data_IF_853387185569
#
_entry.id   IF_853387185569
#
_cell.length_a   1.000
_cell.length_b   1.000
_cell.length_c   1.000
_cell.angle_alpha   90.00
_cell.angle_beta   90.00
_cell.angle_gamma   90.00
#
_symmetry.space_group_name_H-M   'P 1'
#
loop_
_entity.id
_entity.type
_entity.pdbx_description
1 polymer ?
#
# COMPACT_ATOMS: atom_id res chain seq x y z
N UNK A 1 -10.49 44.95 70.15
CA UNK A 1 -9.59 45.68 68.65
C UNK A 1 -8.51 44.52 68.58
N UNK A 2 -8.22 45.11 67.17
CA UNK A 2 -6.84 44.69 66.03
C UNK A 2 -7.08 43.09 65.55
N UNK A 3 -7.52 43.06 64.38
CA UNK A 3 -6.46 43.11 63.23
C UNK A 3 -6.01 42.13 62.60
N UNK A 4 -6.55 41.87 61.53
CA UNK A 4 -5.88 40.91 60.17
C UNK A 4 -4.57 40.51 60.00
N UNK A 5 -4.49 39.04 59.86
CA UNK A 5 -3.28 38.84 58.72
C UNK A 5 -3.93 37.79 58.11
N UNK A 6 -4.31 37.72 56.73
CA UNK A 6 -4.55 36.76 55.61
C UNK A 6 -3.39 36.22 55.00
N UNK A 7 -2.94 35.46 54.96
CA UNK A 7 -1.91 34.74 54.26
C UNK A 7 -2.50 33.36 53.43
N UNK A 8 -2.81 33.46 51.89
CA UNK A 8 -2.95 32.56 50.83
C UNK A 8 -1.79 32.29 50.53
N UNK A 9 -1.45 30.82 50.89
CA UNK A 9 -1.35 30.03 49.67
C UNK A 9 -1.16 29.86 48.43
N UNK A 10 -0.56 30.19 47.68
CA UNK A 10 -0.91 30.26 46.29
C UNK A 10 -0.12 28.14 45.98
N UNK A 11 -1.25 27.61 45.33
CA UNK A 11 -0.84 26.14 45.11
C UNK A 11 -0.87 26.11 44.40
N UNK A 12 1.23 26.23 44.12
CA UNK A 12 1.72 25.65 42.53
C UNK A 12 1.41 24.56 41.82
N UNK A 13 0.26 24.19 41.08
CA UNK A 13 -0.01 22.84 40.59
C UNK A 13 1.29 23.01 39.34
N UNK A 14 1.91 22.26 39.71
CA UNK A 14 3.31 21.75 38.55
C UNK A 14 2.56 21.26 37.12
N UNK A 15 2.27 22.03 36.10
CA UNK A 15 1.62 21.17 34.74
C UNK A 15 2.96 20.56 34.62
N UNK A 16 2.63 19.01 34.51
CA UNK A 16 3.55 17.88 33.80
C UNK A 16 3.33 18.00 32.28
N UNK A 17 4.17 18.41 31.69
CA UNK A 17 3.93 18.83 30.48
C UNK A 17 3.60 17.28 29.54
N UNK A 18 1.95 17.32 28.92
CA UNK A 18 1.31 16.31 28.27
C UNK A 18 2.68 16.44 27.08
N UNK A 19 3.00 14.67 26.41
CA UNK A 19 3.53 14.55 25.50
C UNK A 19 2.83 15.37 24.22
N UNK A 20 3.52 16.41 24.00
CA UNK A 20 2.55 16.97 22.08
C UNK A 20 3.28 15.80 21.65
N UNK A 21 1.89 15.12 20.50
CA UNK A 21 2.69 14.30 19.11
C UNK A 21 2.60 15.82 18.32
N UNK A 22 4.04 16.20 18.03
CA UNK A 22 4.68 16.25 16.87
C UNK A 22 4.26 15.60 16.11
N UNK A 23 3.38 16.06 15.40
CA UNK A 23 3.60 15.18 13.72
C UNK A 23 4.87 15.69 13.20
N UNK A 24 5.48 14.54 12.70
CA UNK A 24 6.25 14.09 12.01
C UNK A 24 6.13 15.29 10.23
N UNK A 25 6.22 16.77 10.48
CA UNK A 25 6.35 16.98 8.86
C UNK A 25 7.29 16.67 8.66
N UNK A 26 7.15 16.02 6.93
CA UNK A 26 8.49 16.32 6.11
C UNK A 26 8.75 17.13 6.04
N UNK A 27 9.80 17.82 6.80
CA UNK A 27 10.79 18.48 6.59
C UNK A 27 11.77 18.18 5.47
N UNK A 28 11.94 19.05 4.77
CA UNK A 28 12.78 18.81 3.34
C UNK A 28 14.33 18.30 3.91
N UNK A 29 14.58 18.57 5.43
CA UNK A 29 15.71 18.35 6.32
C UNK A 29 16.01 17.07 6.27
N UNK A 30 15.52 15.75 6.48
CA UNK A 30 15.91 14.70 6.84
C UNK A 30 16.53 13.94 5.65
N UNK A 31 16.58 14.51 4.53
CA UNK A 31 16.71 13.68 2.84
C UNK A 31 18.52 14.00 2.73
N UNK A 32 19.52 13.70 3.35
CA UNK A 32 21.16 13.58 3.38
C UNK A 32 21.08 12.37 2.54
N UNK A 33 20.68 11.93 1.88
CA UNK A 33 21.40 10.79 0.84
C UNK A 33 19.96 9.78 0.42
N UNK A 34 18.93 9.95 0.80
CA UNK A 34 18.10 8.68 0.38
C UNK A 34 17.25 9.06 -0.77
N UNK A 35 16.43 8.30 -1.30
CA UNK A 35 16.00 8.09 -2.35
C UNK A 35 14.48 7.71 -2.27
N UNK A 36 13.65 8.08 -2.99
CA UNK A 36 11.67 7.30 -2.72
C UNK A 36 11.20 7.98 -4.01
N UNK A 37 11.21 6.59 -4.94
CA UNK A 37 10.25 6.59 -5.85
C UNK A 37 8.94 6.99 -5.39
N UNK A 38 7.84 7.67 -5.60
CA UNK A 38 6.60 8.02 -4.99
C UNK A 38 5.55 8.53 -6.11
N UNK A 39 5.10 6.98 -6.70
CA UNK A 39 4.50 7.59 -8.18
C UNK A 39 2.79 6.77 -8.43
N UNK A 40 1.88 7.32 -9.09
CA UNK A 40 0.75 6.35 -9.11
C UNK A 40 0.74 5.71 -10.72
N UNK A 41 -0.21 4.39 -10.37
CA UNK A 41 -0.23 3.87 -11.80
C UNK A 41 -1.66 3.88 -12.21
N UNK A 42 -2.43 4.17 -13.14
CA UNK A 42 -3.98 3.56 -13.46
C UNK A 42 -3.99 2.21 -13.20
N UNK A 43 -5.34 1.84 -12.90
CA UNK A 43 -6.07 0.42 -12.94
C UNK A 43 -5.83 -0.15 -14.15
N UNK A 44 -5.18 -1.52 -14.63
CA UNK A 44 -5.27 -2.41 -15.75
C UNK A 44 -6.24 -3.04 -16.46
N UNK A 45 -7.11 -3.87 -14.45
CA UNK A 45 -7.62 -4.10 -14.81
C UNK A 45 -8.10 -4.41 -12.98
N UNK A 46 -9.66 -5.05 -13.13
CA UNK A 46 -10.21 -5.69 -11.79
C UNK A 46 -10.66 -7.41 -12.27
N UNK A 47 -10.09 -8.25 -11.83
CA UNK A 47 -10.15 -10.02 -12.25
C UNK A 47 -9.85 -10.53 -11.21
N UNK A 48 -10.54 -12.01 -10.92
CA UNK A 48 -10.37 -12.94 -9.92
C UNK A 48 -9.56 -13.77 -10.77
N UNK A 49 -8.20 -13.69 -10.73
CA UNK A 49 -7.08 -13.92 -11.16
C UNK A 49 -5.32 -14.21 -10.25
N UNK A 50 -4.74 -14.65 -10.35
CA UNK A 50 -3.87 -14.56 -9.37
C UNK A 50 -2.74 -15.61 -9.56
N UNK A 51 -2.09 -14.95 -10.83
CA UNK A 51 -0.79 -15.76 -11.27
C UNK A 51 0.26 -16.36 -10.19
N UNK A 52 0.25 -15.53 -9.01
CA UNK A 52 1.44 -15.73 -8.31
C UNK A 52 0.82 -17.17 -7.47
N UNK A 53 -0.03 -16.87 -6.41
CA UNK A 53 -0.61 -17.77 -5.54
C UNK A 53 -2.02 -18.95 -6.00
N UNK A 54 -2.45 -18.42 -7.62
CA UNK A 54 -2.82 -19.61 -8.48
C UNK A 54 -3.12 -19.59 -9.81
N UNK A 55 -1.51 -19.61 -9.67
CA UNK A 55 -1.35 -20.00 -11.65
C UNK A 55 -2.86 -20.76 -12.37
N UNK A 56 -3.02 -19.93 -13.35
CA UNK A 56 -3.77 -21.19 -14.60
C UNK A 56 -5.40 -21.22 -13.56
N UNK A 57 -5.68 -20.84 -12.84
CA UNK A 57 -7.16 -21.13 -12.19
C UNK A 57 -7.33 -19.93 -12.46
N UNK A 58 -9.19 -19.80 -13.35
CA UNK A 58 -10.12 -19.38 -13.22
C UNK A 58 -11.01 -19.33 -12.83
N UNK A 59 -12.22 -19.05 -12.05
CA UNK A 59 -11.48 -18.16 -11.43
C UNK A 59 -10.70 -18.24 -9.80
N UNK A 60 -9.78 -17.47 -9.71
CA UNK A 60 -8.76 -17.32 -8.53
C UNK A 60 -9.74 -17.42 -7.00
N UNK A 61 -9.79 -18.10 -6.03
CA UNK A 61 -10.51 -17.65 -4.88
C UNK A 61 -11.19 -16.46 -4.76
N UNK A 62 -11.01 -14.96 -4.93
CA UNK A 62 -11.13 -13.76 -4.51
C UNK A 62 -10.62 -12.86 -5.71
N UNK A 63 -11.01 -11.81 -6.01
CA UNK A 63 -10.96 -10.57 -6.36
C UNK A 63 -9.76 -9.93 -6.25
N UNK A 64 -8.95 -9.66 -7.21
CA UNK A 64 -8.13 -8.64 -7.49
C UNK A 64 -8.01 -6.96 -8.17
N UNK A 65 -7.62 -6.27 -7.22
CA UNK A 65 -7.05 -4.86 -8.37
C UNK A 65 -5.70 -5.05 -8.88
N UNK A 66 -5.35 -4.63 -9.68
CA UNK A 66 -4.21 -4.53 -10.53
C UNK A 66 -3.84 -3.52 -11.45
N UNK A 67 -2.65 -3.38 -11.12
CA UNK A 67 -1.93 -2.19 -12.11
C UNK A 67 -0.84 -2.68 -12.53
N UNK A 68 -0.11 -2.09 -13.25
CA UNK A 68 1.25 -1.96 -14.30
C UNK A 68 1.19 -2.50 -15.71
N UNK A 69 2.62 -3.37 -15.54
CA UNK A 69 2.71 -4.01 -17.19
C UNK A 69 1.48 -4.98 -17.36
N UNK A 70 1.05 -5.02 -19.06
CA UNK A 70 -0.19 -5.26 -19.67
C UNK A 70 0.02 -6.98 -20.14
N UNK A 71 1.67 -7.32 -19.34
CA UNK A 71 1.93 -8.63 -19.12
C UNK A 71 1.28 -9.81 -18.49
N UNK A 72 0.28 -9.09 -17.09
CA UNK A 72 -0.48 -9.41 -16.59
C UNK A 72 -1.47 -10.22 -17.12
N UNK A 73 -1.22 -11.83 -16.58
CA UNK A 73 -2.58 -12.80 -17.17
C UNK A 73 -2.87 -13.89 -16.06
N UNK A 74 -3.50 -14.93 -16.37
CA UNK A 74 -3.41 -16.20 -15.52
C UNK A 74 -2.45 -16.54 -14.72
N UNK A 75 -1.54 -16.84 -15.91
CA UNK A 75 -0.08 -17.49 -15.50
C UNK A 75 0.84 -16.17 -15.62
N UNK A 76 1.78 -15.89 -15.35
CA UNK A 76 3.18 -15.19 -15.89
C UNK A 76 3.88 -16.22 -15.92
N UNK A 77 5.34 -16.12 -16.84
CA UNK A 77 6.27 -16.49 -16.85
C UNK A 77 7.24 -16.37 -15.80
N UNK A 78 8.37 -17.20 -15.37
CA UNK A 78 9.13 -16.79 -14.34
C UNK A 78 10.58 -16.42 -15.02
N UNK A 79 10.56 -15.14 -15.66
CA UNK A 79 11.14 -14.36 -16.92
C UNK A 79 11.31 -13.07 -16.53
N UNK A 80 12.02 -12.19 -17.42
CA UNK A 80 11.70 -10.71 -17.61
C UNK A 80 10.47 -10.30 -17.83
N UNK A 81 9.61 -9.80 -16.70
CA UNK A 81 8.07 -9.71 -17.60
C UNK A 81 8.30 -8.17 -18.42
N UNK A 82 9.01 -7.06 -18.46
CA UNK A 82 9.52 -6.35 -18.95
C UNK A 82 9.73 -6.29 -20.27
N UNK A 83 10.19 -7.45 -20.88
CA UNK A 83 10.42 -7.76 -21.68
C UNK A 83 9.35 -8.31 -23.09
N UNK A 84 8.00 -8.76 -21.96
CA UNK A 84 7.00 -9.67 -22.24
C UNK A 84 5.44 -8.40 -22.51
N UNK A 85 5.99 -7.00 -21.88
CA UNK A 85 4.99 -6.24 -21.81
C UNK A 85 5.16 -5.41 -22.75
N UNK A 86 4.28 -4.49 -23.59
CA UNK A 86 4.11 -3.50 -24.36
C UNK A 86 4.08 -2.15 -24.23
N UNK A 87 3.34 -1.98 -22.66
CA UNK A 87 2.85 -0.78 -22.29
C UNK A 87 2.67 -1.28 -20.63
N UNK A 88 2.65 0.20 -19.64
CA UNK A 88 3.04 0.20 -18.19
C UNK A 88 1.86 1.35 -18.06
N UNK A 89 1.15 1.16 -17.47
CA UNK A 89 -0.31 1.97 -16.40
C UNK A 89 0.53 2.93 -15.72
N UNK A 90 1.74 2.98 -15.08
CA UNK A 90 2.56 3.06 -14.08
C UNK A 90 3.13 5.00 -14.68
N UNK A 91 3.55 6.02 -13.64
CA UNK A 91 4.17 7.19 -14.09
C UNK A 91 5.68 6.96 -14.85
N UNK A 92 6.43 6.14 -13.80
CA UNK A 92 7.42 5.74 -14.73
C UNK A 92 7.46 4.62 -15.93
N UNK A 93 7.91 5.41 -17.06
CA UNK A 93 7.87 4.58 -18.41
C UNK A 93 8.91 3.59 -18.64
N UNK A 94 9.61 2.93 -17.82
CA UNK A 94 10.65 1.75 -17.43
C UNK A 94 9.86 0.94 -16.31
N UNK A 95 8.98 1.08 -15.59
CA UNK A 95 8.14 0.46 -15.16
C UNK A 95 7.28 -0.82 -15.39
N UNK A 96 7.32 -1.83 -15.62
CA UNK A 96 6.56 -2.57 -16.34
C UNK A 96 6.11 -4.02 -15.66
N UNK A 97 6.63 -4.23 -13.89
CA UNK A 97 6.17 -4.64 -12.93
C UNK A 97 4.96 -4.79 -12.62
N UNK A 98 3.81 -6.17 -12.33
CA UNK A 98 2.78 -6.03 -11.97
C UNK A 98 2.45 -6.20 -10.23
N UNK A 99 1.64 -5.36 -10.05
CA UNK A 99 1.24 -4.98 -8.66
C UNK A 99 -0.39 -5.39 -8.58
N UNK A 100 -0.41 -6.15 -7.53
CA UNK A 100 -2.37 -6.41 -6.87
C UNK A 100 -2.40 -6.24 -5.42
N UNK A 101 -3.85 -6.06 -5.08
CA UNK A 101 -3.97 -6.46 -3.76
C UNK A 101 -5.34 -7.34 -3.95
N UNK A 102 -6.07 -7.07 -2.64
CA UNK A 102 -7.32 -7.99 -2.32
C UNK A 102 -8.23 -6.60 -2.69
N UNK A 103 -9.45 -6.57 -3.46
CA UNK A 103 -10.33 -5.68 -3.51
C UNK A 103 -11.25 -5.21 -1.95
N UNK A 104 -11.61 -4.24 -1.82
CA UNK A 104 -12.69 -4.09 -0.72
C UNK A 104 -14.18 -4.16 -1.32
N UNK A 105 -14.97 -4.11 0.08
CA UNK A 105 -16.23 -4.46 -0.67
C UNK A 105 -17.32 -3.95 0.84
N UNK A 106 -18.06 -3.48 -0.16
CA UNK A 106 -19.21 -3.23 1.45
C UNK A 106 -20.65 -3.89 1.49
N UNK A 107 -20.96 -4.44 2.38
CA UNK A 107 -21.86 -5.21 2.54
C UNK A 107 -22.88 -4.32 2.91
N UNK A 108 -24.05 -4.00 2.82
CA UNK A 108 -25.30 -3.39 3.02
C UNK A 108 -25.85 -4.16 4.12
N UNK A 109 -26.82 -3.60 4.57
CA UNK A 109 -28.06 -3.98 5.31
C UNK A 109 -29.35 -5.27 5.30
N UNK A 110 -29.25 -5.33 3.31
CA UNK A 110 -29.78 -6.19 2.79
C UNK A 110 -29.20 -7.28 2.81
N UNK A 111 -28.14 -7.83 2.99
CA UNK A 111 -27.20 -8.73 2.88
C UNK A 111 -26.20 -8.61 1.40
N UNK A 112 -26.56 -7.52 0.50
CA UNK A 112 -25.87 -7.37 -0.97
C UNK A 112 -24.77 -6.83 -0.93
N UNK A 113 -24.06 -7.16 -1.30
CA UNK A 113 -22.28 -6.35 -1.51
C UNK A 113 -21.99 -5.37 -2.57
N UNK A 114 -21.29 -4.51 -2.78
CA UNK A 114 -20.45 -3.46 -3.80
C UNK A 114 -19.39 -3.68 -3.69
N UNK A 115 -18.65 -3.60 -4.74
CA UNK A 115 -17.02 -3.22 -4.69
C UNK A 115 -16.81 -1.82 -4.23
N UNK A 116 -16.19 -1.90 -3.65
CA UNK A 116 -15.59 -0.17 -3.09
C UNK A 116 -14.97 0.45 -4.50
N UNK A 117 -15.17 1.36 -4.48
CA UNK A 117 -14.17 1.97 -6.02
C UNK A 117 -13.14 2.31 -5.37
N UNK A 118 -12.11 2.71 -6.19
CA UNK A 118 -10.76 3.40 -5.80
C UNK A 118 -10.54 4.94 -6.35
N UNK A 119 -9.93 5.96 -5.22
CA UNK A 119 -9.53 7.21 -6.12
C UNK A 119 -8.60 7.71 -6.49
N UNK A 120 -8.03 8.25 -6.95
CA UNK A 120 -7.30 8.23 -7.59
C UNK A 120 -6.01 9.26 -6.46
N UNK A 121 -4.77 9.39 -6.05
CA UNK A 121 -4.26 9.58 -4.76
C UNK A 121 -4.42 10.67 -4.66
N UNK A 122 -4.13 11.96 -3.93
CA UNK A 122 -3.63 13.67 -4.18
C UNK A 122 -1.90 13.63 -5.04
N UNK A 123 -2.49 15.18 -4.76
CA UNK A 123 -0.64 15.60 -5.45
C UNK A 123 0.04 15.39 -3.80
N UNK A 124 0.90 14.90 -3.79
CA UNK A 124 2.23 15.17 -2.99
C UNK A 124 3.27 15.03 -3.40
N UNK A 125 5.01 15.62 -3.07
CA UNK A 125 6.29 15.45 -3.09
C UNK A 125 5.93 16.10 -4.73
N UNK A 126 5.06 17.47 -5.14
CA UNK A 126 5.08 17.71 -6.83
C UNK A 126 4.37 16.27 -7.77
N UNK A 127 4.22 15.30 -7.41
CA UNK A 127 3.13 14.19 -8.46
C UNK A 127 2.17 15.18 -9.11
N UNK A 128 2.50 15.50 -10.44
CA UNK A 128 1.17 15.69 -10.80
C UNK A 128 0.69 14.40 -11.92
N UNK A 129 1.22 13.41 -11.36
CA UNK A 129 0.62 11.74 -12.21
C UNK A 129 -0.24 11.23 -11.72
N UNK A 130 0.08 11.06 -10.74
CA UNK A 130 -1.01 10.28 -9.84
C UNK A 130 -2.17 10.66 -9.20
N UNK A 131 -2.40 12.23 -9.42
CA UNK A 131 -4.06 12.55 -9.32
C UNK A 131 -4.75 13.05 -10.57
N UNK A 132 -4.16 12.55 -11.82
CA UNK A 132 -4.94 12.02 -12.96
C UNK A 132 -5.18 10.74 -13.88
N UNK A 133 -4.75 9.49 -12.62
CA UNK A 133 -4.94 8.26 -13.35
C UNK A 133 -6.13 8.05 -12.97
N UNK A 134 -6.81 6.73 -13.71
CA UNK A 134 -8.10 6.39 -13.21
C UNK A 134 -7.95 5.32 -12.69
N UNK A 135 -8.49 5.64 -11.07
CA UNK A 135 -7.99 4.10 -10.17
C UNK A 135 -6.75 4.02 -10.07
N UNK A 136 -6.57 2.81 -9.65
CA UNK A 136 -4.70 2.43 -9.33
C UNK A 136 -4.24 2.57 -7.69
N UNK A 137 -3.20 2.52 -7.77
CA UNK A 137 -2.46 2.39 -6.66
C UNK A 137 -1.24 3.48 -6.55
N UNK A 138 -0.68 3.84 -5.74
CA UNK A 138 0.86 4.60 -5.40
C UNK A 138 1.40 3.87 -4.93
N UNK A 139 2.90 3.71 -5.85
CA UNK A 139 3.70 2.52 -5.42
C UNK A 139 5.06 3.31 -5.04
N UNK A 140 5.90 2.80 -4.02
CA UNK A 140 7.17 3.14 -3.27
C UNK A 140 7.96 2.40 -3.56
N UNK A 141 9.30 2.88 -3.90
CA UNK A 141 10.48 2.68 -3.53
C UNK A 141 11.80 3.40 -2.89
N UNK A 142 11.79 3.15 -1.99
CA UNK A 142 12.78 3.71 -0.59
C UNK A 142 14.39 2.81 -0.91
N UNK A 143 15.29 3.57 -0.76
CA UNK A 143 16.63 3.30 -0.53
C UNK A 143 17.29 4.47 0.57
N UNK A 144 18.02 3.96 1.50
CA UNK A 144 18.79 4.89 2.54
C UNK A 144 19.97 5.75 1.71
N UNK A 145 19.90 5.60 0.64
CA UNK A 145 21.08 6.16 -0.31
C UNK A 145 21.85 5.29 -1.57
N UNK A 146 22.90 6.01 -2.11
CA UNK A 146 23.48 5.41 -3.09
C UNK A 146 24.06 4.31 -2.93
N UNK A 147 24.25 3.13 -3.93
CA UNK A 147 24.39 1.85 -3.20
C UNK A 147 24.35 1.29 -1.77
N UNK A 148 23.10 1.90 -1.34
CA UNK A 148 23.12 0.96 0.01
C UNK A 148 21.71 -0.34 0.00
N UNK A 149 21.30 -0.50 -1.65
CA UNK A 149 20.17 -1.40 -1.69
C UNK A 149 20.60 -2.30 -3.16
N UNK A 150 20.14 -3.82 -2.97
CA UNK A 150 20.29 -4.17 -4.50
C UNK A 150 18.96 -4.17 -5.14
N UNK A 151 19.18 -3.62 -6.32
CA UNK A 151 17.46 -3.54 -6.85
C UNK A 151 16.65 -5.32 -7.07
N UNK A 152 15.45 -5.22 -7.38
CA UNK A 152 15.15 -6.68 -7.32
C UNK A 152 15.18 -7.40 -9.12
N UNK A 153 15.87 -8.52 -9.48
CA UNK A 153 16.27 -8.83 -10.67
C UNK A 153 15.11 -9.24 -11.53
N UNK A 154 15.26 -9.57 -12.75
CA UNK A 154 14.25 -10.08 -13.57
C UNK A 154 13.38 -11.74 -13.17
N UNK A 155 12.51 -12.24 -12.87
CA UNK A 155 12.09 -12.81 -12.39
C UNK A 155 11.62 -13.09 -10.94
N UNK A 156 11.95 -11.66 -10.09
CA UNK A 156 11.68 -12.03 -8.73
C UNK A 156 10.03 -11.39 -8.62
N UNK A 157 9.65 -12.54 -7.68
CA UNK A 157 8.33 -12.00 -7.25
C UNK A 157 8.02 -12.59 -5.86
N UNK A 158 7.61 -11.50 -5.43
CA UNK A 158 7.25 -11.30 -3.73
C UNK A 158 5.45 -11.58 -3.51
N UNK A 159 5.37 -12.01 -2.35
CA UNK A 159 3.71 -12.28 -1.75
C UNK A 159 3.85 -11.43 0.09
N UNK A 160 3.06 -10.65 0.10
CA UNK A 160 3.21 -9.84 1.41
C UNK A 160 2.42 -10.04 2.12
N UNK A 161 1.93 -10.85 3.68
CA UNK A 161 0.57 -10.73 3.92
C UNK A 161 -0.01 -12.12 3.81
N UNK A 162 -1.48 -12.43 4.02
CA UNK A 162 -1.70 -13.43 4.11
C UNK A 162 -3.21 -13.48 3.98
N UNK A 163 -3.88 -13.88 2.73
CA UNK A 163 -5.32 -14.12 2.82
C UNK A 163 -6.22 -14.87 3.14
N UNK A 164 -5.61 -15.52 4.26
CA UNK A 164 -6.47 -16.65 5.10
C UNK A 164 -6.34 -16.02 6.70
N UNK A 165 -5.88 -15.27 6.85
CA UNK A 165 -5.85 -14.33 8.54
C UNK A 165 -6.68 -14.03 8.61
N UNK A 166 -7.43 -13.90 9.88
CA UNK A 166 -8.85 -13.07 10.24
C UNK A 166 -8.28 -12.86 11.62
N UNK A 167 -7.15 -13.01 12.49
CA UNK A 167 -6.48 -12.09 13.49
C UNK A 167 -5.62 -11.49 13.56
N UNK A 168 -5.32 -11.16 14.79
CA UNK A 168 -3.54 -10.35 14.83
C UNK A 168 -2.87 -11.75 15.02
N UNK A 169 -1.82 -11.54 14.36
CA UNK A 169 -0.73 -12.65 14.79
C UNK A 169 0.48 -11.99 15.66
N UNK A 170 0.96 -12.35 17.09
CA UNK A 170 2.48 -11.67 17.50
C UNK A 170 1.98 -10.14 17.87
N UNK A 171 2.64 -9.12 17.88
CA UNK A 171 2.67 -7.79 18.08
C UNK A 171 1.62 -6.73 17.37
N UNK A 172 1.50 -7.89 16.22
CA UNK A 172 0.37 -7.14 15.48
C UNK A 172 1.31 -6.82 13.77
N UNK A 173 0.48 -6.68 12.93
CA UNK A 173 1.26 -5.91 11.27
C UNK A 173 1.10 -4.77 10.93
N UNK A 174 0.94 -3.88 12.17
CA UNK A 174 0.89 -2.57 11.89
C UNK A 174 2.21 -1.82 11.06
N UNK A 175 3.33 -2.73 11.36
CA UNK A 175 4.30 -1.92 10.52
C UNK A 175 4.45 -2.59 9.01
N UNK A 176 3.81 -3.41 9.15
CA UNK A 176 3.77 -4.24 7.29
C UNK A 176 2.18 -4.09 6.75
N UNK A 177 1.27 -3.82 7.35
CA UNK A 177 -0.21 -3.18 6.91
C UNK A 177 -1.06 -2.35 7.94
N UNK A 178 -1.66 -1.50 7.42
CA UNK A 178 -2.30 -0.83 8.33
C UNK A 178 -3.93 -0.33 6.81
N UNK A 179 -4.75 0.71 7.98
CA UNK A 179 -6.07 1.24 7.08
C UNK A 179 -5.43 2.54 8.04
N UNK A 180 -5.64 3.74 7.10
CA UNK A 180 -6.15 4.90 7.53
C UNK A 180 -7.79 5.47 7.39
N UNK A 181 -8.36 5.61 8.07
CA UNK A 181 -9.66 6.64 8.06
C UNK A 181 -9.23 7.81 7.88
N UNK A 182 -9.66 8.36 7.04
CA UNK A 182 -9.63 9.87 6.71
C UNK A 182 -10.38 11.00 7.43
N UNK A 183 -10.01 11.97 8.03
CA UNK A 183 -10.92 12.62 8.37
C UNK A 183 -11.99 13.57 8.14
N UNK A 184 -11.67 13.80 6.87
CA UNK A 184 -11.92 15.06 5.88
C UNK A 184 -12.12 14.58 4.54
N UNK A 185 -13.04 14.91 3.55
CA UNK A 185 -13.00 14.85 2.20
C UNK A 185 -11.58 15.25 1.47
N UNK A 186 -11.31 15.06 0.48
CA UNK A 186 -9.97 15.47 -0.19
C UNK A 186 -8.56 15.15 0.80
N UNK A 187 -9.01 13.74 1.18
CA UNK A 187 -7.95 13.09 2.35
C UNK A 187 -7.89 13.84 3.92
N UNK A 188 -8.36 14.96 4.01
CA UNK A 188 -8.28 15.49 5.52
C UNK A 188 -7.08 16.48 5.84
N UNK A 189 -6.12 16.50 5.42
CA UNK A 189 -5.05 17.03 5.55
C UNK A 189 -4.21 15.76 6.19
N UNK A 190 -4.59 14.32 6.09
CA UNK A 190 -4.05 13.85 7.20
C UNK A 190 -2.66 13.04 6.44
N UNK A 191 -1.63 13.81 6.74
CA UNK A 191 -0.58 13.35 6.08
C UNK A 191 0.48 13.06 6.62
N UNK A 192 -0.10 12.32 7.98
CA UNK A 192 1.58 12.03 8.51
C UNK A 192 1.95 10.05 7.85
N UNK A 193 3.37 9.94 7.81
CA UNK A 193 3.52 8.52 7.55
C UNK A 193 2.53 7.68 7.33
N UNK A 194 2.64 6.52 6.90
CA UNK A 194 2.10 5.15 6.67
C UNK A 194 2.00 4.58 7.73
N UNK A 195 0.99 3.99 8.41
CA UNK A 195 0.94 3.82 9.83
C UNK A 195 1.00 4.26 11.06
N UNK A 196 1.73 5.36 11.05
CA UNK A 196 2.37 6.12 11.91
C UNK A 196 1.60 7.28 12.85
N UNK A 197 -0.02 7.38 12.65
CA UNK A 197 -1.35 7.99 13.55
C UNK A 197 -1.39 7.14 14.44
N UNK A 198 -1.39 7.47 15.39
CA UNK A 198 -2.20 6.41 16.26
C UNK A 198 -3.70 6.68 16.59
N UNK A 199 -4.53 7.66 15.90
CA UNK A 199 -5.61 7.97 16.03
C UNK A 199 -6.15 7.76 14.26
N UNK A 200 -5.46 8.25 13.79
CA UNK A 200 -6.09 7.81 12.50
C UNK A 200 -5.56 6.25 11.54
N UNK A 201 -4.82 5.56 11.64
CA UNK A 201 -4.50 4.52 11.99
C UNK A 201 -4.37 3.33 12.33
N UNK A 202 -5.19 2.13 11.58
CA UNK A 202 -5.61 1.04 12.39
C UNK A 202 -5.19 -0.14 12.02
N UNK A 203 -4.95 -1.00 12.37
CA UNK A 203 -4.02 -2.42 12.18
C UNK A 203 -5.48 -3.31 11.83
N UNK A 204 -7.16 -3.07 11.98
CA UNK A 204 -8.07 -3.55 11.69
C UNK A 204 -8.61 -2.74 10.60
N UNK A 205 -9.79 -3.29 9.64
CA UNK A 205 -10.33 -2.03 9.52
C UNK A 205 -11.14 -1.49 10.24
N UNK A 206 -11.12 0.09 9.46
CA UNK A 206 -11.28 0.99 10.28
C UNK A 206 -13.22 0.68 11.21
N UNK A 207 -13.52 0.98 12.17
CA UNK A 207 -14.87 0.65 12.72
C UNK A 207 -16.00 2.19 12.56
N UNK A 208 -15.32 2.49 11.90
CA UNK A 208 -16.36 4.14 11.47
C UNK A 208 -16.32 4.68 10.35
N UNK A 209 -17.41 5.57 9.90
CA UNK A 209 -17.44 5.99 8.74
C UNK A 209 -16.39 6.75 8.34
N UNK A 210 -15.53 6.73 7.37
CA UNK A 210 -14.39 7.80 7.28
C UNK A 210 -14.89 8.80 5.77
N UNK A 211 -14.66 10.22 6.61
CA UNK A 211 -15.57 11.01 5.72
C UNK A 211 -14.56 11.28 4.30
N UNK A 212 -12.92 10.46 4.10
CA UNK A 212 -12.48 11.30 2.75
C UNK A 212 -12.16 9.75 2.35
N UNK A 213 -12.91 8.64 2.61
CA UNK A 213 -12.38 7.27 2.24
C UNK A 213 -10.91 6.42 3.38
N UNK A 214 -10.96 5.19 2.56
CA UNK A 214 -10.41 4.29 3.51
C UNK A 214 -8.47 4.06 2.79
N UNK A 215 -7.92 4.30 3.23
CA UNK A 215 -6.38 4.07 2.83
C UNK A 215 -6.09 2.87 3.38
N UNK A 216 -5.02 1.59 2.39
CA UNK A 216 -4.55 0.61 2.70
C UNK A 216 -2.86 1.15 2.54
N UNK A 217 -2.38 0.68 3.18
CA UNK A 217 -1.09 0.35 2.85
C UNK A 217 -0.67 -0.93 3.17
N UNK A 218 0.57 -1.65 2.61
CA UNK A 218 1.26 -2.75 2.03
C UNK A 218 2.61 -3.03 2.30
N UNK A 219 3.01 -3.01 3.24
CA UNK A 219 4.97 -2.90 3.25
C UNK A 219 5.40 -4.07 2.71
N UNK A 220 6.61 -4.35 2.10
CA UNK A 220 6.86 -5.36 2.09
C UNK A 220 8.17 -5.79 2.65
N UNK A 221 8.77 -6.84 3.01
CA UNK A 221 10.07 -6.71 3.65
C UNK A 221 11.36 -6.18 3.04
N UNK A 222 12.31 -6.16 3.52
CA UNK A 222 13.34 -5.28 2.95
C UNK A 222 15.29 -5.64 2.86
N UNK A 223 14.86 -7.43 3.23
CA UNK A 223 15.92 -8.12 3.08
C UNK A 223 15.98 -9.43 2.26
N UNK A 224 16.76 -9.75 1.49
CA UNK A 224 16.85 -10.80 0.13
C UNK A 224 17.71 -11.98 0.55
N UNK A 225 17.49 -13.30 0.04
CA UNK A 225 18.46 -14.51 0.32
C UNK A 225 19.39 -13.87 -0.19
N UNK A 226 19.68 -13.22 -1.12
CA UNK A 226 20.67 -13.26 -2.08
C UNK A 226 20.63 -14.38 -3.30
N UNK A 227 20.18 -15.55 -3.40
CA UNK A 227 20.07 -16.41 -4.12
C UNK A 227 18.63 -16.56 -4.85
N UNK A 228 17.66 -16.91 -4.22
CA UNK A 228 16.01 -17.36 -4.80
C UNK A 228 15.61 -15.69 -5.52
N UNK A 229 15.11 -15.81 -6.88
CA UNK A 229 14.33 -14.86 -7.53
C UNK A 229 12.68 -15.20 -6.96
N UNK A 230 12.24 -16.07 -6.51
CA UNK A 230 11.02 -16.44 -5.84
C UNK A 230 11.25 -18.08 -5.26
N UNK A 231 10.06 -18.48 -4.68
CA UNK A 231 10.04 -19.11 -3.69
C UNK A 231 8.99 -20.12 -3.79
N UNK A 232 8.55 -21.37 -3.83
CA UNK A 232 7.30 -22.20 -3.56
C UNK A 232 6.53 -21.02 -2.88
N UNK A 233 6.56 -20.63 -1.71
CA UNK A 233 5.70 -19.76 -1.08
C UNK A 233 5.82 -17.91 -1.35
N UNK A 234 6.22 -17.64 -2.75
CA UNK A 234 6.63 -16.56 -2.69
C UNK A 234 7.29 -15.80 -1.21
N UNK A 235 7.71 -16.16 -0.64
CA UNK A 235 8.02 -15.32 0.87
C UNK A 235 9.34 -15.80 1.41
N UNK A 236 9.78 -17.53 1.75
CA UNK A 236 10.60 -17.26 2.68
C UNK A 236 12.34 -16.93 1.57
N UNK A 237 12.13 -16.49 0.50
CA UNK A 237 13.20 -15.53 0.17
C UNK A 237 13.71 -14.50 0.70
N UNK A 238 12.64 -13.91 1.39
CA UNK A 238 12.72 -12.52 1.70
C UNK A 238 11.83 -12.39 3.42
N UNK A 239 12.63 -11.17 4.20
CA UNK A 239 12.71 -11.22 5.40
C UNK A 239 12.63 -10.46 5.68
N UNK A 240 11.91 -9.86 6.76
CA UNK A 240 12.45 -8.61 7.97
C UNK A 240 13.75 -7.95 8.13
N UNK A 241 14.54 -7.10 8.94
CA UNK A 241 15.38 -6.97 9.58
C UNK A 241 15.69 -7.24 10.71
N UNK A 242 16.49 -7.22 11.63
CA UNK A 242 16.45 -8.49 12.40
C UNK A 242 16.23 -7.94 13.96
N UNK A 243 15.39 -6.69 13.93
CA UNK A 243 14.52 -5.97 14.95
C UNK A 243 13.37 -5.77 14.76
N UNK A 244 13.30 -7.23 13.32
CA UNK A 244 11.72 -6.52 13.00
C UNK A 244 11.34 -5.83 11.47
N UNK A 245 9.92 -5.96 11.26
CA UNK A 245 9.71 -5.14 10.14
C UNK A 245 9.79 -3.83 10.58
N UNK A 246 10.37 -2.93 9.80
CA UNK A 246 10.31 -1.45 9.66
C UNK A 246 8.98 -0.98 9.72
N UNK A 247 8.42 -0.09 10.26
CA UNK A 247 7.61 1.03 10.16
C UNK A 247 8.26 1.66 8.84
N UNK A 248 7.22 2.77 8.17
CA UNK A 248 7.79 3.27 6.50
C UNK A 248 7.93 4.82 6.88
N UNK A 249 9.15 5.04 6.77
CA UNK A 249 9.65 6.40 7.03
C UNK A 249 9.64 7.24 6.05
N UNK A 250 9.50 6.36 4.52
CA UNK A 250 9.95 7.41 3.25
C UNK A 250 11.50 7.63 2.67
N UNK A 251 12.42 7.50 3.98
CA UNK A 251 13.65 7.34 3.95
C UNK A 251 14.71 6.74 4.60
N UNK A 252 14.29 5.46 4.81
CA UNK A 252 15.09 4.24 4.82
C UNK A 252 14.68 2.49 5.08
N UNK A 253 15.43 1.90 4.66
CA UNK A 253 15.09 0.16 4.81
C UNK A 253 14.81 -0.04 5.77
N UNK A 254 15.11 0.20 7.04
CA UNK A 254 15.19 -0.60 8.43
C UNK A 254 16.20 -0.64 8.85
N UNK A 255 16.44 -1.28 9.88
CA UNK A 255 17.70 -2.39 10.51
C UNK A 255 18.51 -2.99 9.75
N UNK A 256 19.54 -3.76 10.40
CA UNK A 256 20.44 -4.61 9.54
C UNK A 256 19.45 -6.48 8.96
N UNK A 257 20.00 -6.54 8.24
CA UNK A 257 19.28 -8.25 7.13
C UNK A 257 20.08 -9.12 8.23
N UNK A 258 19.09 -9.98 8.94
CA UNK A 258 19.54 -11.65 8.86
C UNK A 258 20.65 -12.29 8.44
N UNK A 259 21.10 -13.19 8.71
CA UNK A 259 22.41 -13.59 7.90
C UNK A 259 21.63 -14.25 7.01
N UNK A 260 20.61 -14.87 7.38
CA UNK A 260 19.49 -15.81 6.59
C UNK A 260 19.28 -14.85 5.29
N UNK A 261 19.23 -13.61 4.97
CA UNK A 261 18.72 -12.57 4.34
C UNK A 261 19.47 -11.45 4.03
N UNK A 262 20.82 -11.63 3.61
CA UNK A 262 21.69 -10.84 3.70
C UNK A 262 22.11 -9.43 2.64
N UNK A 263 21.30 -9.43 1.86
CA UNK A 263 21.07 -8.67 1.01
C UNK A 263 20.01 -7.65 1.17
N UNK A 264 20.41 -6.03 1.39
CA UNK A 264 19.36 -5.23 1.43
C UNK A 264 18.92 -5.01 0.20
N UNK A 265 17.44 -4.78 0.01
CA UNK A 265 16.68 -4.36 -0.87
C UNK A 265 15.65 -3.16 -0.86
N UNK A 266 15.48 -2.71 -1.79
CA UNK A 266 14.32 -1.27 -1.93
C UNK A 266 13.05 -1.75 -0.95
N UNK A 267 12.64 -0.70 -0.30
CA UNK A 267 11.32 -0.60 0.49
C UNK A 267 10.70 -0.78 -0.55
N UNK A 268 9.57 -1.35 -1.24
CA UNK A 268 8.74 -1.46 -1.96
C UNK A 268 7.43 -1.41 -0.53
N UNK A 269 6.29 -0.47 -1.25
CA UNK A 269 4.76 -0.17 -0.30
C UNK A 269 3.88 -0.17 -1.66
N UNK A 270 2.62 -0.43 -1.38
CA UNK A 270 1.41 -0.24 -1.87
C UNK A 270 0.93 0.65 -0.89
N UNK A 271 0.08 1.58 -1.90
CA UNK A 271 -0.69 2.65 -1.05
C UNK A 271 -2.03 2.50 -1.92
N UNK A 272 -2.88 2.34 -1.12
CA UNK A 272 -4.63 2.40 -2.30
C UNK A 272 -5.46 3.05 -1.71
N UNK A 273 -6.03 3.81 -1.94
CA UNK A 273 -7.27 4.35 -1.47
C UNK A 273 -8.50 4.20 -1.67
N UNK A 274 -9.35 3.52 -1.73
CA UNK A 274 -11.16 3.32 -1.30
C UNK A 274 -11.76 4.41 -0.96
N UNK A 275 -12.58 4.78 -1.64
CA UNK A 275 -14.09 5.81 -2.01
C UNK A 275 -14.88 5.00 -1.17
N UNK A 276 -14.38 5.04 0.05
CA UNK A 276 -15.82 4.95 1.32
C UNK A 276 -17.25 5.28 1.48
N UNK A 277 -16.83 7.04 0.87
CA UNK A 277 -17.60 7.72 0.93
C UNK A 277 -19.22 7.84 0.61
N UNK A 278 -19.13 7.28 -0.32
CA UNK A 278 -20.81 6.33 -0.67
C UNK A 278 -21.14 5.65 0.21
N UNK A 279 -20.61 5.00 0.94
CA UNK A 279 -21.05 3.95 2.20
C UNK A 279 -20.99 5.07 3.17
N UNK A 280 -20.59 5.91 4.07
CA UNK A 280 -20.79 6.39 5.02
C UNK A 280 -22.10 6.39 5.80
N UNK A 281 -23.13 6.42 5.22
CA UNK A 281 -24.32 6.56 5.39
C UNK A 281 -24.82 5.46 6.66
N UNK A 282 -24.64 5.06 7.94
CA UNK A 282 -25.00 3.74 8.73
C UNK A 282 -26.13 3.27 8.44
N UNK A 283 -27.42 4.08 8.36
CA UNK A 283 -28.58 3.31 8.25
C UNK A 283 -28.37 2.05 7.37
N UNK A 284 -27.39 2.41 6.20
CA UNK A 284 -27.42 1.09 5.35
C UNK A 284 -26.39 -0.10 5.82
N UNK A 285 -25.89 0.05 6.87
CA UNK A 285 -24.84 -0.54 7.86
C UNK A 285 -25.35 -1.78 8.30
N UNK A 286 -24.90 -2.93 8.03
CA UNK A 286 -25.49 -4.17 9.63
C UNK A 286 -26.25 -3.74 10.38
N UNK A 287 -27.41 -4.13 10.51
CA UNK A 287 -28.48 -4.05 11.77
C UNK A 287 -27.97 -4.34 13.41
N UNK A 288 -26.91 -5.59 13.13
CA UNK A 288 -26.13 -5.80 14.05
C UNK A 288 -25.01 -4.82 14.62
N UNK A 289 -24.55 -3.70 13.87
CA UNK A 289 -23.66 -3.46 13.68
C UNK A 289 -21.91 -3.77 13.53
N UNK A 290 -22.16 -5.02 13.13
CA UNK A 290 -20.99 -5.91 12.55
C UNK A 290 -20.28 -4.48 11.47
N UNK A 291 -18.54 -5.49 11.41
CA UNK A 291 -17.85 -4.37 10.02
C UNK A 291 -18.76 -4.36 8.87
N UNK A 292 -19.02 -3.11 8.29
CA UNK A 292 -19.42 -3.14 6.93
C UNK A 292 -18.86 -3.62 5.99
N UNK A 293 -17.48 -3.16 5.99
CA UNK A 293 -16.30 -3.11 5.02
C UNK A 293 -15.62 -4.81 5.30
N UNK A 294 -15.10 -5.60 4.09
CA UNK A 294 -14.59 -6.63 4.31
C UNK A 294 -13.70 -6.95 2.71
N UNK A 295 -12.53 -7.31 3.10
CA UNK A 295 -11.89 -7.71 2.01
C UNK A 295 -12.47 -8.96 1.26
N UNK A 296 -12.21 -8.91 -0.35
CA UNK A 296 -12.31 -9.90 -1.55
C UNK A 296 -12.57 -11.30 -0.94
N UNK A 297 -11.78 -11.66 -0.17
CA UNK A 297 -11.43 -12.62 0.58
C UNK A 297 -12.11 -13.52 1.67
N UNK A 298 -13.61 -12.43 2.06
CA UNK A 298 -14.67 -12.61 2.90
C UNK A 298 -13.84 -12.08 4.36
N UNK A 299 -12.86 -11.39 4.39
CA UNK A 299 -12.53 -11.04 5.73
C UNK A 299 -13.01 -9.59 6.11
N UNK A 300 -13.64 -9.73 7.44
CA UNK A 300 -14.31 -8.30 7.85
C UNK A 300 -13.50 -8.06 9.00
N UNK A 301 -11.84 -8.49 9.24
CA UNK A 301 -11.41 -7.73 10.54
C UNK A 301 -9.86 -6.60 9.56
N UNK A 302 -10.00 -7.16 8.33
CA UNK A 302 -8.36 -6.67 7.36
C UNK A 302 -7.65 -7.08 7.65
N UNK A 303 -6.87 -8.17 8.52
CA UNK A 303 -5.92 -8.89 8.71
C UNK A 303 -5.74 -9.53 7.14
N UNK A 304 -6.61 -9.92 6.40
CA UNK A 304 -5.82 -10.84 5.09
C UNK A 304 -5.32 -10.02 4.14
N UNK A 305 -5.44 -8.50 3.96
CA UNK A 305 -4.61 -7.45 3.38
C UNK A 305 -3.37 -8.39 2.74
N UNK A 306 -3.11 -8.16 1.85
CA UNK A 306 -1.91 -8.68 1.08
C UNK A 306 -1.73 -8.33 -0.19
N UNK A 307 -0.50 -8.28 -0.24
CA UNK A 307 -0.02 -7.69 -1.72
C UNK A 307 1.25 -8.14 -2.15
N UNK A 308 0.78 -8.86 -3.77
CA UNK A 308 1.25 -9.49 -4.93
C UNK A 308 2.24 -8.35 -5.98
N UNK A 309 3.71 -9.03 -5.93
CA UNK A 309 4.34 -8.31 -6.71
C UNK A 309 5.24 -9.25 -7.63
N UNK A 310 5.32 -8.59 -8.87
CA UNK A 310 6.25 -9.34 -10.24
C UNK A 310 7.01 -8.03 -10.63
N UNK A 311 8.41 -8.14 -10.67
CA UNK A 311 9.30 -7.11 -11.14
C UNK A 311 9.19 -7.39 -12.70
N UNK A 312 9.79 -6.10 -12.92
CA UNK A 312 9.51 -5.82 -14.13
C UNK A 312 9.84 -4.55 -14.84
N UNK A 313 10.91 -3.91 -13.69
CA UNK A 313 11.87 -2.51 -14.33
C UNK A 313 12.83 -3.10 -15.36
N UNK A 314 12.60 -2.23 -16.76
CA UNK A 314 13.64 -2.45 -18.03
C UNK A 314 15.32 -2.22 -17.37
N UNK A 315 16.15 -3.39 -17.79
CA UNK A 315 17.36 -3.53 -17.61
C UNK A 315 17.91 -3.13 -16.31
N UNK A 316 18.40 -1.95 -16.04
CA UNK A 316 19.16 -1.31 -15.10
C UNK A 316 18.50 -0.04 -14.21
N UNK A 317 17.41 0.15 -15.02
CA UNK A 317 16.97 1.57 -14.40
C UNK A 317 16.30 1.88 -13.16
N UNK A 318 15.83 0.76 -12.11
CA UNK A 318 15.63 0.71 -10.87
C UNK A 318 16.50 0.66 -10.27
N UNK A 319 17.71 -0.32 -10.43
CA UNK A 319 18.99 0.20 -10.26
C UNK A 319 20.09 1.64 -10.14
N UNK A 320 19.54 2.03 -11.38
CA UNK A 320 20.37 3.61 -11.19
C UNK A 320 19.65 4.54 -10.41
N UNK A 321 18.13 4.44 -10.32
CA UNK A 321 17.12 5.28 -9.64
C UNK A 321 17.85 4.80 -8.46
N UNK A 322 17.89 3.34 -8.01
CA UNK A 322 18.32 3.34 -6.17
C UNK A 322 19.38 4.33 -5.75
N UNK A 323 20.46 4.30 -7.05
CA UNK A 323 21.88 4.47 -6.91
C UNK A 323 21.84 5.81 -7.56
N UNK A 324 21.32 6.80 -7.48
CA UNK A 324 20.78 8.40 -7.93
C UNK A 324 21.09 9.16 -7.04
N UNK A 325 21.20 9.28 -6.01
CA UNK A 325 21.19 9.77 -4.94
C UNK A 325 19.95 11.19 -4.65
N UNK A 326 19.91 11.78 -3.88
CA UNK A 326 18.52 12.10 -3.20
C UNK A 326 17.34 12.82 -4.28
N UNK A 327 16.22 11.76 -3.99
CA UNK A 327 15.12 12.25 -4.96
C UNK A 327 14.21 11.60 -4.52
N UNK A 328 13.09 12.62 -4.00
CA UNK A 328 11.68 12.20 -3.79
C UNK A 328 10.74 12.40 -4.81
N UNK A 329 9.85 11.50 -5.23
CA UNK A 329 8.55 11.69 -5.35
C UNK A 329 8.20 10.86 -7.37
N UNK A 330 7.89 11.61 -7.95
CA UNK A 330 6.88 11.02 -9.05
C UNK A 330 8.07 11.34 -10.71
N UNK A 331 9.55 12.29 -9.92
CA UNK A 331 9.92 12.98 -10.94
C UNK A 331 11.20 12.98 -10.65
N UNK A 332 12.31 11.69 -10.62
CA UNK A 332 13.12 11.20 -9.54
C UNK A 332 14.40 10.26 -10.56
N UNK A 333 15.69 10.79 -10.46
CA UNK A 333 16.60 9.72 -10.96
C UNK A 333 16.73 10.06 -12.41
N UNK A 334 16.09 10.95 -13.36
CA UNK A 334 16.22 11.19 -14.52
C UNK A 334 15.41 9.86 -15.44
N UNK A 335 14.66 9.29 -14.10
CA UNK A 335 13.34 8.21 -15.04
C UNK A 335 12.35 9.05 -15.94
N UNK A 336 12.58 8.21 -17.42
CA UNK A 336 11.12 8.29 -18.23
C UNK A 336 10.24 8.78 -18.39
N UNK A 337 8.86 9.18 -17.76
CA UNK A 337 8.32 9.43 -17.79
C UNK A 337 6.96 9.24 -18.78
N UNK A 338 5.99 8.42 -18.52
CA UNK A 338 4.50 8.26 -19.40
C UNK A 338 3.78 9.49 -19.64
N UNK A 339 3.42 9.05 -20.54
CA UNK A 339 2.28 10.19 -20.84
C UNK A 339 0.94 9.62 -20.41
N UNK A 340 0.41 10.33 -19.78
CA UNK A 340 -0.97 10.61 -18.60
C UNK A 340 -1.99 9.59 -19.61
N UNK A 341 -2.37 9.84 -20.83
CA UNK A 341 -2.70 9.13 -21.81
C UNK A 341 -2.85 7.53 -22.13
N UNK A 342 -1.47 7.66 -22.64
CA UNK A 342 -0.35 6.34 -22.82
C UNK A 342 -0.89 5.31 -21.79
N UNK A 343 -0.53 5.89 -19.90
CA UNK A 343 -0.43 5.05 -18.93
C UNK A 343 -2.27 4.74 -18.98
N UNK A 344 -2.80 5.37 -19.16
CA UNK A 344 -4.54 5.31 -18.82
C UNK A 344 -5.06 4.21 -19.95
N UNK A 345 -4.43 4.25 -20.94
CA UNK A 345 -4.77 3.37 -22.48
C UNK A 345 -3.79 1.46 -21.79
N UNK A 346 -3.24 1.80 -21.07
CA UNK A 346 -2.72 0.44 -20.68
C UNK A 346 -3.67 -0.38 -20.08
N UNK A 347 -4.10 -1.56 -20.55
CA UNK A 347 -5.46 -2.21 -19.91
C UNK A 347 -5.05 -3.70 -20.46
N UNK A 348 -5.54 -5.28 -19.85
CA UNK A 348 -5.81 -6.13 -19.49
C UNK A 348 -7.03 -6.52 -19.83
N UNK A 349 -7.18 -7.67 -20.74
CA UNK A 349 -8.72 -7.84 -21.29
C UNK A 349 -9.36 -8.44 -19.64
N UNK A 350 -10.38 -8.63 -18.96
CA UNK A 350 -11.03 -9.72 -17.67
C UNK A 350 -10.90 -11.26 -18.43
N UNK A 351 -10.48 -11.67 -17.65
CA UNK A 351 -10.23 -13.28 -17.83
C UNK A 351 -11.03 -14.33 -18.24
N UNK A 352 -11.97 -13.30 -15.83
CA UNK A 352 -12.91 -13.95 -15.80
C UNK A 352 -14.39 -13.13 -15.71
N UNK A 353 -15.25 -13.36 -16.71
CA UNK A 353 -16.36 -12.03 -16.44
C UNK A 353 -17.59 -12.28 -15.64
N UNK A 354 -17.08 -10.64 -14.48
CA UNK A 354 -17.97 -11.16 -13.13
C UNK A 354 -18.69 -9.30 -13.17
N UNK A 355 -19.78 -9.26 -13.08
CA UNK A 355 -20.41 -7.88 -12.68
C UNK A 355 -19.42 -7.37 -11.40
N UNK A 356 -18.22 -6.78 -11.73
CA UNK A 356 -17.47 -6.23 -10.49
C UNK A 356 -17.75 -4.97 -10.09
N UNK A 357 -18.80 -4.08 -10.83
CA UNK A 357 -18.81 -2.76 -10.50
C UNK A 357 -20.61 -2.82 -10.36
N UNK A 358 -21.38 -3.76 -10.20
CA UNK A 358 -22.94 -4.08 -9.74
C UNK A 358 -22.75 -4.01 -8.18
N UNK A 359 -24.10 -4.10 -7.59
CA UNK A 359 -24.91 -4.87 -6.76
C UNK A 359 -24.37 -6.49 -6.51
N UNK A 360 -23.82 -6.79 -6.10
CA UNK A 360 -23.77 -8.49 -5.85
C UNK A 360 -24.73 -8.82 -4.39
N UNK A 361 -25.31 -10.20 -4.92
CA UNK A 361 -26.46 -11.05 -3.50
C UNK A 361 -24.84 -11.82 -2.90
N UNK A 362 -23.97 -12.01 -3.70
CA UNK A 362 -22.98 -12.74 -2.75
C UNK A 362 -21.27 -12.04 -2.97
N UNK A 363 -20.45 -12.44 -2.07
CA UNK A 363 -19.04 -12.21 -2.40
C UNK A 363 -18.29 -12.84 -3.43
N UNK A 364 -18.27 -12.51 -4.32
CA UNK A 364 -17.17 -12.96 -5.41
C UNK A 364 -16.00 -14.36 -4.85
N UNK A 365 -16.97 -15.55 -5.06
CA UNK A 365 -15.41 -16.43 -4.34
C UNK A 365 -16.42 -17.30 -3.10
N UNK A 366 -17.35 -16.82 -2.33
CA UNK A 366 -18.31 -17.37 -1.20
C UNK A 366 -19.94 -17.63 -1.71
#
# INVERSE_FOLDING_TARGET
MFWSALVTLAALAQAMPSPSVESIKYTQDAQAGSTMLRFGCSQITVDRIDPLVNPDLIPSPHMHQIIGGNAFNASIASTDVSTLATCTSCNFADDFSNYWTANLYFKARNGSYKRVPQIPNRSEFSDKFGPQMNAGFIVYYVSDGPKKVTAFKPGFRMLVGDASLRAKVGSGRKSQSCFRCYSGPNFGGDNAAPCADASLDYETLPPKACLGGIRSNILYPTCWDGKNLDTPDHKAHVACPTGGCSTFTGSSTGGACPSTHPVKIPQLMLEIVWDTTAFNNKAEWPADGSQPFLLSTGDTTGYSQHGDYVFGWKADSLQKAMDGGPCMGASCANLPISQVSAAKSCNVPRRYQENADGWLDKLPGF
#
